data_IF_723328728390
#
_entry.id   IF_723328728390
#
_cell.length_a   1.000
_cell.length_b   1.000
_cell.length_c   1.000
_cell.angle_alpha   90.00
_cell.angle_beta   90.00
_cell.angle_gamma   90.00
#
_symmetry.space_group_name_H-M   'P 1'
#
loop_
_entity.id
_entity.type
_entity.pdbx_description
1 polymer ?
#
# COMPACT_ATOMS: atom_id res chain seq x y z
N UNK A 1 -3.56 8.82 34.19
CA UNK A 1 -2.81 8.51 33.21
C UNK A 1 -3.26 9.57 32.58
N UNK A 2 -2.05 9.96 31.95
CA UNK A 2 -1.82 11.58 30.46
C UNK A 2 -2.57 10.77 29.30
N UNK A 3 -3.53 11.49 28.73
CA UNK A 3 -4.01 10.63 27.24
C UNK A 3 -3.07 11.90 26.36
N UNK A 4 -2.18 11.00 25.87
CA UNK A 4 -1.30 11.49 24.84
C UNK A 4 -2.37 11.58 23.34
N UNK A 5 -2.32 12.36 23.00
CA UNK A 5 -3.30 12.15 22.14
C UNK A 5 -2.68 11.39 20.67
N UNK A 6 -3.58 10.39 19.95
CA UNK A 6 -2.84 9.31 19.36
C UNK A 6 -2.73 10.12 18.06
N UNK A 7 -1.27 10.99 17.51
CA UNK A 7 -1.07 11.01 16.14
C UNK A 7 -1.90 10.70 15.12
N UNK A 8 -2.93 11.19 14.66
CA UNK A 8 -3.36 10.47 13.58
C UNK A 8 -2.45 10.42 12.24
N UNK A 9 -2.11 9.89 11.30
CA UNK A 9 -1.27 9.79 10.57
C UNK A 9 -1.82 8.92 9.42
N UNK A 10 -1.78 9.40 8.24
CA UNK A 10 -2.52 9.06 6.95
C UNK A 10 -1.56 7.50 6.92
N UNK A 11 -2.49 6.73 5.89
CA UNK A 11 -1.99 5.27 5.16
C UNK A 11 -0.47 5.13 5.01
N UNK A 12 -0.29 6.82 3.87
CA UNK A 12 0.80 6.91 3.69
C UNK A 12 2.26 7.39 4.48
N UNK A 13 2.01 7.79 5.38
CA UNK A 13 2.62 7.95 6.09
C UNK A 13 2.88 6.71 6.88
N UNK A 14 1.78 6.03 7.79
CA UNK A 14 2.03 4.83 7.79
C UNK A 14 3.22 3.62 7.32
N UNK A 15 2.97 3.69 6.10
CA UNK A 15 3.64 2.72 4.97
C UNK A 15 5.31 3.28 5.15
N UNK A 16 5.09 4.63 5.25
CA UNK A 16 6.62 5.47 4.75
C UNK A 16 7.07 4.86 6.27
N UNK A 17 6.55 4.94 7.68
CA UNK A 17 7.74 4.80 8.52
C UNK A 17 7.89 3.34 8.84
N UNK A 18 6.89 2.31 8.13
CA UNK A 18 7.22 0.95 8.03
C UNK A 18 7.97 0.44 7.25
N UNK A 19 8.33 1.28 6.20
CA UNK A 19 9.48 1.40 5.00
C UNK A 19 10.62 1.50 5.88
N UNK A 20 10.96 2.86 6.83
CA UNK A 20 11.96 3.33 7.91
C UNK A 20 12.20 2.14 8.94
N UNK A 21 11.50 1.49 9.32
CA UNK A 21 11.66 0.68 10.35
C UNK A 21 11.92 -1.02 9.86
N UNK A 22 12.09 -1.02 8.71
CA UNK A 22 12.47 -2.37 7.95
C UNK A 22 11.45 -2.96 7.22
N UNK A 23 10.14 -3.02 7.10
CA UNK A 23 9.22 -3.92 6.46
C UNK A 23 8.97 -3.77 4.91
N UNK A 24 9.02 -4.55 4.46
CA UNK A 24 9.50 -4.66 2.69
C UNK A 24 7.99 -5.77 2.31
N UNK A 25 7.00 -6.48 2.91
CA UNK A 25 5.96 -6.62 2.77
C UNK A 25 4.91 -6.33 2.96
N UNK A 26 4.19 -5.32 2.35
CA UNK A 26 2.74 -4.91 2.10
C UNK A 26 1.53 -6.03 1.82
N UNK A 27 0.52 -6.02 2.29
CA UNK A 27 -0.42 -6.10 2.21
C UNK A 27 -1.83 -5.28 2.07
N UNK A 28 -2.60 -5.65 0.91
CA UNK A 28 -3.77 -4.63 1.02
C UNK A 28 -4.88 -5.31 -0.04
N UNK A 29 -5.89 -4.35 -0.27
CA UNK A 29 -6.99 -4.92 -1.08
C UNK A 29 -7.49 -4.21 -1.65
N UNK A 30 -8.24 -3.90 -2.90
CA UNK A 30 -9.27 -3.23 -3.40
C UNK A 30 -10.07 -2.15 -2.57
N UNK A 31 -10.94 -3.66 -1.79
CA UNK A 31 -11.89 -2.80 -0.88
C UNK A 31 -11.23 -1.71 0.54
N UNK A 32 -9.87 -2.15 1.00
CA UNK A 32 -9.70 -1.08 1.98
C UNK A 32 -9.27 0.24 1.60
N UNK A 33 -9.65 0.89 0.08
CA UNK A 33 -8.67 2.08 -0.31
C UNK A 33 -7.53 2.11 0.24
N UNK A 34 -6.64 1.29 0.34
CA UNK A 34 -5.13 1.59 0.48
C UNK A 34 -4.17 1.25 -0.22
N UNK A 35 -4.70 1.37 -1.34
CA UNK A 35 -3.54 0.98 -2.87
C UNK A 35 -3.00 1.69 -3.37
N UNK A 36 -3.68 2.79 -3.51
CA UNK A 36 -3.77 4.53 -3.71
C UNK A 36 -2.25 5.34 -2.72
N UNK A 37 -2.79 5.44 -1.35
CA UNK A 37 -2.24 5.76 -0.71
C UNK A 37 -0.69 4.60 -0.37
N UNK A 38 -0.80 3.55 -0.47
CA UNK A 38 0.85 2.93 -0.49
C UNK A 38 1.58 2.87 -1.79
N UNK A 39 0.52 3.23 -2.81
CA UNK A 39 1.82 3.52 -4.12
C UNK A 39 2.37 4.72 -4.22
N UNK A 40 1.31 5.60 -3.33
CA UNK A 40 2.18 7.34 -2.99
C UNK A 40 3.67 6.95 -2.02
N UNK A 41 3.52 6.39 -0.59
CA UNK A 41 4.61 5.85 -0.09
C UNK A 41 5.73 5.26 -0.87
N UNK A 42 5.31 4.27 -1.63
CA UNK A 42 6.66 3.82 -2.37
C UNK A 42 7.10 4.82 -3.08
N UNK A 43 6.56 5.46 -4.13
CA UNK A 43 7.29 6.42 -4.87
C UNK A 43 8.10 7.31 -4.15
N UNK A 44 7.26 7.90 -2.49
CA UNK A 44 8.10 8.87 -1.94
C UNK A 44 9.10 8.51 -1.35
N UNK A 45 9.41 7.18 -0.63
CA UNK A 45 10.26 6.24 -0.34
C UNK A 45 11.74 5.64 -1.04
N UNK A 46 11.10 5.69 -2.43
CA UNK A 46 12.14 5.47 -3.78
C UNK A 46 12.79 6.67 -3.84
N UNK A 47 12.17 7.83 -3.88
CA UNK A 47 12.52 10.07 -3.90
C UNK A 47 13.18 9.89 -2.96
N UNK A 48 13.01 9.49 -1.34
CA UNK A 48 14.12 9.63 -0.47
C UNK A 48 14.94 8.91 -0.02
N UNK A 49 15.01 7.98 -0.80
CA UNK A 49 16.11 7.09 -0.82
C UNK A 49 15.87 5.48 0.78
N UNK A 50 14.94 5.98 1.05
CA UNK A 50 14.42 4.70 2.05
C UNK A 50 14.34 3.34 1.16
N UNK A 51 14.19 3.10 -0.34
CA UNK A 51 14.74 1.87 -0.50
C UNK A 51 15.40 2.34 -1.71
N UNK A 52 15.95 1.22 -2.61
CA UNK A 52 16.72 1.73 -3.73
C UNK A 52 16.13 1.39 -4.85
N UNK A 53 15.31 0.61 -4.96
CA UNK A 53 14.47 -0.29 -6.08
C UNK A 53 13.25 -0.54 -5.86
N UNK A 54 11.71 -0.52 -6.67
CA UNK A 54 11.27 -0.88 -6.43
C UNK A 54 10.83 -2.85 -6.15
N UNK A 55 11.86 -3.42 -6.42
CA UNK A 55 12.13 -4.96 -5.94
C UNK A 55 11.84 -4.84 -4.53
N UNK A 56 13.08 -3.98 -4.49
CA UNK A 56 12.71 -4.06 -2.73
C UNK A 56 12.03 -4.38 -1.69
N UNK A 57 10.47 -4.51 -2.63
CA UNK A 57 9.11 -4.72 -2.19
C UNK A 57 8.13 -5.66 -2.47
N UNK A 58 7.67 -6.60 -1.38
CA UNK A 58 6.54 -7.25 -2.08
C UNK A 58 5.20 -6.73 -1.64
N UNK A 59 3.88 -7.06 -2.73
CA UNK A 59 3.30 -5.96 -2.79
C UNK A 59 2.01 -7.12 -2.96
N UNK A 60 0.93 -7.46 -1.97
CA UNK A 60 0.20 -8.06 -2.10
C UNK A 60 -1.28 -7.59 -2.31
N UNK A 61 -1.94 -7.20 -2.91
CA UNK A 61 -3.16 -7.17 -3.29
C UNK A 61 -4.38 -8.22 -3.58
N UNK A 62 -5.84 -8.06 -3.46
CA UNK A 62 -6.74 -8.96 -3.58
C UNK A 62 -7.96 -8.77 -4.57
N UNK A 63 -8.33 -9.87 -5.32
CA UNK A 63 -9.43 -9.58 -6.23
C UNK A 63 -10.85 -9.68 -5.31
N UNK A 64 -11.65 -8.80 -4.85
CA UNK A 64 -12.72 -8.33 -4.57
C UNK A 64 -13.80 -9.34 -4.96
N UNK A 65 -14.77 -9.84 -4.44
CA UNK A 65 -16.12 -10.99 -3.90
C UNK A 65 -16.90 -9.70 -5.38
N UNK A 66 -17.30 -9.40 -6.29
CA UNK A 66 -17.76 -8.60 -6.87
C UNK A 66 -17.09 -8.47 -8.32
N UNK A 67 -16.10 -9.00 -8.49
CA UNK A 67 -15.24 -9.15 -9.57
C UNK A 67 -14.64 -10.59 -10.20
N UNK A 68 -15.06 -12.03 -9.62
CA UNK A 68 -14.95 -13.17 -9.58
C UNK A 68 -15.27 -13.34 -10.96
N UNK A 69 -16.10 -12.78 -11.79
CA UNK A 69 -16.36 -13.40 -13.23
C UNK A 69 -15.14 -13.36 -14.17
N UNK A 70 -15.12 -14.39 -15.09
CA UNK A 70 -13.53 -14.49 -15.86
C UNK A 70 -13.60 -13.35 -16.34
N UNK A 71 -14.46 -12.47 -16.96
CA UNK A 71 -14.20 -11.13 -17.72
C UNK A 71 -13.86 -10.21 -17.20
N UNK A 72 -14.13 -10.03 -15.69
CA UNK A 72 -13.62 -8.70 -14.48
C UNK A 72 -12.66 -8.71 -13.89
N UNK A 73 -11.76 -10.13 -14.17
CA UNK A 73 -10.60 -10.65 -13.14
C UNK A 73 -9.70 -9.77 -13.75
N UNK A 74 -9.41 -9.63 -14.91
CA UNK A 74 -8.03 -8.93 -15.40
C UNK A 74 -8.48 -7.01 -15.66
N UNK A 75 -9.85 -6.77 -15.35
CA UNK A 75 -9.73 -5.58 -15.47
C UNK A 75 -10.03 -5.07 -13.65
N UNK A 76 -10.00 -6.12 -13.03
CA UNK A 76 -10.36 -5.36 -11.37
C UNK A 76 -8.41 -5.39 -11.29
N UNK A 77 -7.46 -6.34 -11.50
CA UNK A 77 -6.26 -6.35 -11.03
C UNK A 77 -5.81 -5.20 -12.59
N UNK A 78 -5.78 -4.74 -13.42
CA UNK A 78 -5.11 -3.29 -13.61
C UNK A 78 -5.40 -2.01 -13.58
N UNK A 79 -6.98 -2.43 -12.62
CA UNK A 79 -7.38 -1.15 -11.72
C UNK A 79 -6.31 -0.85 -10.19
N UNK A 80 -6.24 -2.32 -9.61
CA UNK A 80 -5.49 -1.84 -8.75
C UNK A 80 -3.80 -1.74 -9.09
N UNK A 81 -3.62 -1.82 -10.24
CA UNK A 81 -2.07 -1.47 -10.75
C UNK A 81 -1.75 0.18 -11.24
N UNK A 82 -2.83 1.28 -11.40
CA UNK A 82 -3.04 2.16 -11.84
C UNK A 82 -2.29 3.35 -10.45
#
# INVERSE_FOLDING_TARGET
MANIPAKMISSSEAVIEAIKVGYRHFDTATLYQTEKPIGEAITEALRLGFIKSRDELFITTKLWCSSTERHLVIPAMKESLR
#
